data_IF_036266737295
#
_entry.id   IF_036266737295
#
_cell.length_a   1.000
_cell.length_b   1.000
_cell.length_c   1.000
_cell.angle_alpha   90.00
_cell.angle_beta   90.00
_cell.angle_gamma   90.00
#
_symmetry.space_group_name_H-M   'P 1'
#
loop_
_entity.id
_entity.type
_entity.pdbx_description
1 polymer ?
#
# COMPACT_ATOMS: atom_id res chain seq x y z
N UNK A 1 -3.46 11.36 -15.96
CA UNK A 1 -2.92 9.93 -15.81
C UNK A 1 -2.55 8.93 -13.82
N UNK A 2 -3.08 9.58 -13.11
CA UNK A 2 -3.39 9.12 -11.70
C UNK A 2 -4.44 7.70 -11.56
N UNK A 3 -5.51 7.81 -12.08
CA UNK A 3 -6.46 7.03 -12.23
C UNK A 3 -6.38 5.75 -12.68
N UNK A 4 -5.74 5.97 -13.80
CA UNK A 4 -4.87 4.70 -14.92
C UNK A 4 -3.80 3.86 -13.72
N UNK A 5 -2.86 4.73 -13.11
CA UNK A 5 -1.85 3.96 -12.05
C UNK A 5 -2.40 3.33 -10.87
N UNK A 6 -3.55 3.81 -10.08
CA UNK A 6 -4.70 4.07 -9.02
C UNK A 6 -4.95 2.41 -9.37
N UNK A 7 -5.91 2.38 -10.37
CA UNK A 7 -6.28 1.10 -11.44
C UNK A 7 -5.48 -0.33 -11.15
N UNK A 8 -4.12 -0.08 -12.08
CA UNK A 8 -3.04 -1.04 -12.14
C UNK A 8 -2.75 -1.81 -10.95
N UNK A 9 -2.36 -0.35 -9.56
CA UNK A 9 -1.86 -0.73 -8.10
C UNK A 9 -2.79 -2.00 -7.53
N UNK A 10 -4.40 -1.27 -7.87
CA UNK A 10 -5.55 -2.13 -6.94
C UNK A 10 -5.42 -3.57 -7.93
N UNK A 11 -5.36 -3.53 -9.07
CA UNK A 11 -5.30 -5.03 -10.08
C UNK A 11 -3.86 -5.68 -9.40
N UNK A 12 -2.86 -5.58 -9.55
CA UNK A 12 -1.66 -6.21 -8.79
C UNK A 12 -2.21 -6.37 -7.55
N UNK A 13 -2.78 -5.63 -6.31
CA UNK A 13 -2.63 -5.99 -5.14
C UNK A 13 -3.96 -6.70 -4.90
N UNK A 14 -4.95 -6.94 -5.86
CA UNK A 14 -5.77 -7.99 -5.96
C UNK A 14 -5.52 -9.58 -6.46
N UNK A 15 -4.01 -9.27 -7.32
CA UNK A 15 -3.59 -10.92 -7.64
C UNK A 15 -2.53 -11.01 -6.86
N UNK A 16 -1.85 -10.27 -6.37
CA UNK A 16 -1.05 -10.63 -5.17
C UNK A 16 -0.92 -11.44 -3.93
N UNK A 17 -0.24 -12.24 -3.83
CA UNK A 17 0.19 -13.38 -2.88
C UNK A 17 -0.07 -12.85 -1.24
N UNK A 18 0.21 -11.80 -1.30
CA UNK A 18 0.02 -10.85 -0.13
C UNK A 18 -1.64 -10.64 0.25
N UNK A 19 -2.34 -10.56 -0.49
CA UNK A 19 -3.96 -10.64 -0.28
C UNK A 19 -4.29 -11.91 0.09
N UNK A 20 -3.54 -13.21 -0.56
CA UNK A 20 -3.78 -14.62 -0.24
C UNK A 20 -2.93 -14.92 0.65
N UNK A 21 -2.12 -14.34 2.09
CA UNK A 21 -1.61 -14.53 2.65
C UNK A 21 -2.28 -14.20 3.81
N UNK A 22 -2.82 -13.18 3.83
CA UNK A 22 -3.64 -12.43 4.42
C UNK A 22 -5.05 -12.98 4.88
N UNK A 23 -5.59 -13.59 3.69
CA UNK A 23 -6.71 -14.55 3.43
C UNK A 23 -6.63 -15.84 4.36
N UNK A 24 -5.70 -16.57 4.15
CA UNK A 24 -5.08 -17.77 5.10
C UNK A 24 -5.06 -17.24 6.64
N UNK A 25 -4.15 -16.19 6.84
CA UNK A 25 -3.87 -15.89 8.40
C UNK A 25 -5.00 -15.28 8.80
N UNK A 26 -6.28 -14.90 7.85
CA UNK A 26 -7.73 -14.57 9.05
C UNK A 26 -8.28 -15.74 8.83
N UNK A 27 -8.25 -17.14 8.15
CA UNK A 27 -8.61 -18.47 8.20
C UNK A 27 -7.82 -18.94 9.66
N UNK A 28 -6.86 -19.21 9.75
CA UNK A 28 -6.22 -19.49 10.99
C UNK A 28 -6.41 -18.88 11.84
N UNK A 29 -6.84 -17.64 11.96
CA UNK A 29 -6.60 -16.63 13.09
C UNK A 29 -8.25 -17.36 13.94
N UNK A 30 -9.76 -16.95 12.75
CA UNK A 30 -10.69 -17.67 12.81
C UNK A 30 -10.75 -19.11 13.82
N UNK A 31 -10.19 -19.76 12.75
CA UNK A 31 -10.02 -21.27 13.62
C UNK A 31 -9.24 -21.47 14.92
N UNK A 32 -8.67 -20.62 15.32
CA UNK A 32 -7.96 -21.07 16.59
C UNK A 32 -8.97 -20.27 17.64
N UNK A 33 -9.65 -19.52 17.51
CA UNK A 33 -10.47 -18.61 18.21
C UNK A 33 -11.52 -20.15 18.17
N UNK A 34 -12.04 -20.26 17.15
CA UNK A 34 -13.26 -21.33 17.47
C UNK A 34 -12.88 -22.85 18.49
N UNK A 35 -11.45 -23.40 18.19
CA UNK A 35 -11.18 -24.03 18.96
C UNK A 35 -10.70 -23.61 20.59
N UNK A 36 -10.85 -22.57 20.69
CA UNK A 36 -10.86 -21.85 22.05
C UNK A 36 -9.15 -21.59 22.49
N UNK A 37 -8.40 -21.39 21.43
CA UNK A 37 -7.18 -20.55 21.44
C UNK A 37 -7.30 -19.13 21.52
N UNK A 38 -7.66 -18.86 22.90
CA UNK A 38 -7.81 -17.31 23.14
C UNK A 38 -5.99 -16.44 23.61
N UNK A 39 -5.46 -17.39 23.15
CA UNK A 39 -4.00 -16.69 23.59
C UNK A 39 -3.46 -16.16 22.32
N UNK A 40 -4.12 -16.72 21.08
CA UNK A 40 -3.58 -16.16 19.80
C UNK A 40 -3.68 -14.38 19.79
N UNK A 41 -4.98 -14.05 20.72
CA UNK A 41 -5.39 -12.85 20.30
C UNK A 41 -4.38 -11.90 20.93
N UNK A 42 -3.41 -12.22 22.32
CA UNK A 42 -2.69 -11.59 22.59
C UNK A 42 -0.94 -12.08 21.69
N UNK A 43 -1.21 -12.56 21.00
CA UNK A 43 0.59 -12.99 20.86
C UNK A 43 0.66 -11.68 19.50
N UNK A 44 2.02 -11.29 20.16
CA UNK A 44 2.90 -10.11 18.98
C UNK A 44 2.92 -10.71 17.66
N UNK A 45 2.59 -11.91 17.11
CA UNK A 45 2.66 -12.03 15.59
C UNK A 45 1.18 -12.12 15.32
N UNK A 46 0.01 -12.29 15.65
CA UNK A 46 -1.19 -12.11 15.29
C UNK A 46 -1.20 -10.62 15.46
N UNK A 47 -0.93 -9.09 16.25
CA UNK A 47 -1.01 -8.21 16.31
C UNK A 47 -0.16 -7.41 15.03
N UNK A 48 1.13 -7.57 14.68
CA UNK A 48 1.91 -7.21 13.58
C UNK A 48 1.10 -7.85 12.42
N UNK A 49 0.31 -9.01 12.18
CA UNK A 49 -0.36 -9.24 10.96
C UNK A 49 -1.43 -8.50 10.80
N UNK A 50 -2.72 -8.55 12.11
CA UNK A 50 -3.53 -7.49 11.55
C UNK A 50 -3.28 -5.87 11.35
N UNK A 51 -1.81 -5.41 11.88
CA UNK A 51 -1.81 -4.26 11.94
C UNK A 51 -0.86 -4.17 10.49
N UNK A 52 -0.32 -4.89 9.94
CA UNK A 52 0.09 -4.60 9.10
C UNK A 52 -0.87 -5.18 8.06
N UNK A 53 -1.95 -5.65 8.07
CA UNK A 53 -2.96 -6.00 7.14
C UNK A 53 -3.74 -4.76 7.08
N UNK A 54 -4.24 -4.14 8.27
CA UNK A 54 -4.91 -3.05 8.15
C UNK A 54 -4.34 -1.38 7.39
N UNK A 55 -3.36 -1.78 7.49
CA UNK A 55 -2.46 -0.43 7.07
C UNK A 55 -2.62 -0.50 5.47
N UNK A 56 -2.55 -2.00 5.09
CA UNK A 56 -2.56 -2.14 3.60
C UNK A 56 -3.56 -2.06 2.88
N UNK A 57 -4.90 -2.90 3.21
CA UNK A 57 -6.35 -2.45 3.15
C UNK A 57 -6.57 -0.58 3.28
N UNK A 58 -5.62 0.23 4.31
CA UNK A 58 -6.05 1.26 3.76
C UNK A 58 -5.80 2.33 2.76
N UNK A 59 -4.29 1.51 2.43
CA UNK A 59 -3.31 2.42 1.27
C UNK A 59 -3.83 1.85 0.07
N UNK A 60 -4.11 0.99 -0.27
CA UNK A 60 -5.41 0.67 -1.34
C UNK A 60 -6.88 1.82 -1.42
N UNK A 61 -7.23 1.69 0.03
CA UNK A 61 -8.77 2.37 -0.34
C UNK A 61 -8.27 3.98 -0.55
N UNK A 62 -6.67 4.29 0.26
CA UNK A 62 -6.90 5.87 -0.34
C UNK A 62 -6.26 5.88 -2.05
N UNK A 63 -5.70 5.32 -2.19
CA UNK A 63 -5.52 5.00 -4.09
C UNK A 63 -7.09 5.13 -4.52
N UNK A 64 -7.91 4.09 -4.04
CA UNK A 64 -9.15 3.85 -5.22
C UNK A 64 -9.75 5.32 -4.37
N UNK A 65 -9.33 6.19 -3.62
CA UNK A 65 -10.33 7.39 -3.33
C UNK A 65 -10.04 8.39 -3.90
N UNK A 66 -8.51 8.14 -4.48
CA UNK A 66 -8.44 9.55 -5.47
C UNK A 66 -9.08 10.66 -6.10
N UNK A 67 -9.88 10.01 -6.45
CA UNK A 67 -10.95 10.51 -8.20
C UNK A 67 -11.64 11.69 -7.24
N UNK A 68 -11.65 13.19 -7.40
CA UNK A 68 -12.07 14.39 -7.33
C UNK A 68 -11.72 15.15 -6.40
N UNK A 69 -10.50 14.38 -5.32
CA UNK A 69 -10.01 15.06 -4.29
C UNK A 69 -8.80 15.80 -4.66
N UNK A 70 -9.19 17.04 -3.86
CA UNK A 70 -7.82 18.59 -3.55
C UNK A 70 -6.67 17.50 -3.77
N UNK A 71 -5.54 18.70 -4.52
CA UNK A 71 -4.09 18.60 -4.49
C UNK A 71 -3.62 17.77 -3.31
N UNK A 72 -3.77 18.06 -2.09
CA UNK A 72 -3.51 18.31 -0.88
C UNK A 72 -3.85 16.80 -0.25
N UNK A 73 -4.46 16.10 -0.41
CA UNK A 73 -5.39 14.94 -0.25
C UNK A 73 -4.20 13.40 -0.96
N UNK A 74 -4.71 14.21 -2.58
CA UNK A 74 -3.74 13.49 -3.83
C UNK A 74 -2.08 13.13 -3.21
N UNK A 75 -1.38 13.89 -2.67
CA UNK A 75 0.03 14.39 -2.53
C UNK A 75 0.06 13.22 -1.19
N UNK A 76 -0.78 13.39 0.04
CA UNK A 76 -0.68 12.85 0.91
C UNK A 76 -0.63 11.54 0.68
N UNK A 77 -2.34 11.04 0.11
CA UNK A 77 -2.30 9.43 -0.30
C UNK A 77 -1.20 8.86 -1.27
N UNK A 78 -0.68 9.44 -1.92
CA UNK A 78 0.41 9.35 -2.88
C UNK A 78 1.91 8.74 -1.80
N UNK A 79 2.07 10.14 -1.29
CA UNK A 79 3.58 9.86 -0.12
C UNK A 79 2.85 8.41 1.06
N UNK A 80 1.81 8.35 1.37
CA UNK A 80 1.37 7.98 1.95
C UNK A 80 1.78 6.15 1.57
N UNK A 81 1.13 5.82 0.76
CA UNK A 81 2.10 4.43 -0.26
C UNK A 81 3.13 4.20 -0.45
N UNK A 82 3.79 5.13 -0.78
CA UNK A 82 5.34 4.81 -0.80
C UNK A 82 5.68 4.49 -0.20
N UNK A 83 5.78 5.41 1.23
CA UNK A 83 6.06 5.15 2.39
C UNK A 83 5.69 3.63 3.16
N UNK A 84 4.62 3.96 2.82
CA UNK A 84 3.93 2.22 3.87
C UNK A 84 4.37 0.91 2.87
N UNK A 85 4.28 0.75 1.36
CA UNK A 85 5.51 -0.01 1.02
C UNK A 85 6.60 -0.39 0.61
N UNK A 86 7.58 1.05 0.97
CA UNK A 86 8.77 0.78 1.33
C UNK A 86 8.71 0.36 2.68
N UNK A 87 8.20 0.22 4.00
CA UNK A 87 8.10 0.03 5.28
C UNK A 87 8.03 -1.31 5.37
N UNK A 88 7.03 -2.09 4.55
CA UNK A 88 6.37 -3.05 4.47
C UNK A 88 7.37 -4.12 3.68
N UNK A 89 8.16 -3.50 2.21
CA UNK A 89 9.73 -4.14 1.93
C UNK A 89 10.44 -4.37 2.79
N UNK A 90 10.98 -3.39 3.30
CA UNK A 90 11.96 -3.55 4.21
C UNK A 90 11.43 -4.54 5.83
N UNK A 91 10.25 -4.47 6.26
CA UNK A 91 9.96 -5.36 7.13
C UNK A 91 9.81 -6.86 6.56
N UNK A 92 9.54 -7.06 5.34
CA UNK A 92 9.67 -8.28 4.60
C UNK A 92 11.15 -9.07 4.51
N UNK A 93 12.19 -7.92 4.30
CA UNK A 93 13.59 -7.80 3.91
C UNK A 93 14.02 -8.48 5.69
N UNK A 94 13.61 -8.10 7.09
CA UNK A 94 14.07 -8.17 7.88
C UNK A 94 13.18 -9.53 8.67
N UNK A 95 12.28 -9.71 8.49
CA UNK A 95 11.57 -11.15 9.12
C UNK A 95 12.31 -12.27 8.04
N UNK A 96 12.26 -12.62 6.86
CA UNK A 96 12.78 -13.82 5.95
C UNK A 96 14.40 -13.24 5.79
N UNK A 97 15.01 -12.56 6.58
CA UNK A 97 16.66 -12.12 6.69
C UNK A 97 17.02 -12.30 5.89
N UNK A 98 15.88 -11.37 4.40
CA UNK A 98 16.36 -10.59 3.49
C UNK A 98 17.09 -12.28 2.26
N UNK A 99 16.90 -13.39 2.56
CA UNK A 99 16.99 -14.56 1.91
C UNK A 99 16.01 -14.45 0.63
N UNK A 100 16.20 -15.47 -0.01
CA UNK A 100 15.15 -15.86 -1.63
C UNK A 100 13.66 -15.44 -1.19
N UNK A 101 13.19 -15.88 -0.06
CA UNK A 101 11.74 -15.73 0.24
C UNK A 101 11.43 -14.34 -0.08
N UNK A 102 12.22 -13.39 0.68
CA UNK A 102 11.92 -12.06 1.11
C UNK A 102 11.72 -11.70 -0.35
N UNK A 103 13.02 -11.60 -1.11
CA UNK A 103 13.15 -11.22 -2.93
C UNK A 103 11.91 -11.85 -3.71
N UNK A 104 11.36 -13.08 -3.58
CA UNK A 104 10.06 -13.49 -4.24
C UNK A 104 9.00 -12.78 -4.31
N UNK A 105 8.97 -12.81 -2.37
CA UNK A 105 7.54 -12.05 -1.56
C UNK A 105 7.49 -10.49 -2.17
N UNK A 106 8.80 -9.55 -1.87
CA UNK A 106 9.21 -8.66 -2.59
C UNK A 106 8.73 -7.89 -3.57
N UNK A 107 8.35 -8.94 -5.05
CA UNK A 107 8.22 -8.44 -6.09
C UNK A 107 7.26 -7.09 -6.35
N UNK A 108 5.86 -7.98 -6.08
CA UNK A 108 4.30 -6.77 -6.24
C UNK A 108 4.20 -5.62 -5.44
N UNK A 109 5.19 -5.41 -4.11
CA UNK A 109 6.02 -4.31 -3.30
C UNK A 109 6.57 -3.63 -4.10
N UNK A 110 7.90 -4.24 -4.58
CA UNK A 110 8.99 -3.49 -5.73
C UNK A 110 8.12 -2.69 -6.78
N UNK A 111 6.96 -3.45 -7.62
CA UNK A 111 6.38 -2.78 -8.62
C UNK A 111 5.22 -1.83 -7.80
N UNK A 112 4.51 -1.66 -6.91
CA UNK A 112 3.79 -1.12 -6.42
C UNK A 112 4.19 0.59 -5.87
N UNK A 113 5.36 0.33 -5.18
CA UNK A 113 6.51 1.39 -5.19
C UNK A 113 6.98 2.12 -6.12
N UNK A 114 7.23 1.32 -7.08
CA UNK A 114 7.63 2.37 -8.45
C UNK A 114 6.16 2.74 -8.89
N UNK A 115 4.53 2.11 -8.88
CA UNK A 115 3.89 2.79 -9.50
C UNK A 115 3.15 4.14 -8.64
N UNK A 116 3.47 3.69 -7.58
CA UNK A 116 3.22 4.75 -6.81
C UNK A 116 3.99 6.01 -6.76
N UNK A 117 5.27 5.66 -6.97
CA UNK A 117 6.06 7.05 -6.98
C UNK A 117 5.84 7.52 -8.35
N UNK A 118 5.49 7.50 -9.35
CA UNK A 118 4.95 7.65 -11.06
C UNK A 118 3.64 8.75 -10.09
N UNK A 119 2.44 8.19 -10.03
CA UNK A 119 1.96 8.49 -9.42
C UNK A 119 1.86 9.98 -8.44
N UNK A 120 2.71 10.36 -7.46
CA UNK A 120 3.37 11.07 -6.88
C UNK A 120 4.16 11.91 -7.50
N UNK A 121 4.78 11.51 -8.52
CA UNK A 121 5.48 12.37 -10.06
C UNK A 121 4.81 13.37 -10.33
N UNK A 122 3.51 12.15 -10.99
CA UNK A 122 2.27 13.06 -11.60
C UNK A 122 1.49 13.92 -10.89
N UNK A 123 1.51 13.89 -9.50
CA UNK A 123 0.48 14.90 -8.92
C UNK A 123 1.38 15.87 -8.44
N UNK A 124 2.69 15.55 -8.77
CA UNK A 124 3.66 16.85 -7.68
C UNK A 124 3.62 17.83 -9.46
N UNK A 125 3.73 17.23 -10.80
CA UNK A 125 4.24 17.95 -11.77
C UNK A 125 2.70 18.65 -11.79
N UNK A 126 1.65 17.66 -11.90
CA UNK A 126 0.18 19.00 -12.38
C UNK A 126 0.05 20.27 -11.60
N UNK A 127 0.35 19.88 -10.41
CA UNK A 127 0.32 20.76 -8.91
C UNK A 127 1.45 21.93 -10.02
N UNK A 128 2.67 21.85 -9.91
CA UNK A 128 3.81 22.74 -10.79
C UNK A 128 2.90 23.72 -11.76
N UNK A 129 2.20 22.65 -13.02
CA UNK A 129 1.94 23.49 -13.97
C UNK A 129 0.74 24.25 -14.16
N UNK A 130 -0.29 24.00 -12.96
CA UNK A 130 -1.30 24.86 -12.45
C UNK A 130 -0.82 26.40 -11.71
N UNK A 131 0.31 26.42 -11.23
CA UNK A 131 0.97 27.47 -10.81
C UNK A 131 1.00 28.41 -11.65
N UNK A 132 2.11 28.09 -12.44
CA UNK A 132 2.74 28.47 -13.15
C UNK A 132 2.11 28.65 -14.79
N UNK A 133 0.72 27.74 -14.87
CA UNK A 133 0.02 28.69 -15.77
C UNK A 133 -1.07 29.68 -15.35
N UNK A 134 -0.88 29.91 -14.02
CA UNK A 134 -1.65 31.37 -13.55
C UNK A 134 -0.85 32.72 -13.75
N UNK A 135 0.30 32.09 -13.51
CA UNK A 135 1.29 33.24 -13.68
C UNK A 135 1.40 33.97 -15.39
N UNK A 136 1.33 33.35 -15.78
CA UNK A 136 1.34 33.71 -17.71
C UNK A 136 0.08 34.56 -18.50
N UNK A 137 -1.06 33.98 -17.35
CA UNK A 137 -2.39 34.32 -18.05
C UNK A 137 -2.24 36.03 -16.95
N UNK A 138 -1.54 36.40 -16.00
CA UNK A 138 -2.05 37.40 -15.46
C UNK A 138 -1.32 38.45 -15.89
N UNK A 139 0.19 38.26 -16.69
CA UNK A 139 0.98 39.25 -16.78
C UNK A 139 0.63 39.72 -18.86
#
# INVERSE_FOLDING_TARGET
MEQRVARWITHIVGYSYIVAAMLIALIWFIVSIANGDFDILLSTTTFKVIFWGLLYIFSIYLMYSLKGKNIKRRLASWSFSVLFHVSLLLYIAIVFDAGVAAFIIGIPETIIIFLSSIGLASCIWSHYQHHNGRAISNG
#
